data_IF_565503584679
#
_entry.id   IF_565503584679
#
_cell.length_a   1.000
_cell.length_b   1.000
_cell.length_c   1.000
_cell.angle_alpha   90.00
_cell.angle_beta   90.00
_cell.angle_gamma   90.00
#
_symmetry.space_group_name_H-M   'P 1'
#
loop_
_entity.id
_entity.type
_entity.pdbx_description
1 polymer ?
#
# COMPACT_ATOMS: atom_id res chain seq x y z
N UNK A 1 -4.02 -23.61 -12.89
CA UNK A 1 -5.16 -22.81 -12.91
C UNK A 1 -4.95 -22.02 -11.42
N UNK A 2 -4.38 -21.42 -11.51
CA UNK A 2 -4.43 -20.28 -10.39
C UNK A 2 -5.91 -19.63 -10.00
N UNK A 3 -6.39 -19.53 -8.62
CA UNK A 3 -7.50 -18.70 -7.95
C UNK A 3 -7.60 -17.51 -7.39
N UNK A 4 -7.53 -15.97 -8.37
CA UNK A 4 -7.08 -15.13 -7.01
C UNK A 4 -7.91 -14.55 -5.77
N UNK A 5 -7.54 -14.76 -4.80
CA UNK A 5 -7.70 -14.92 -3.44
C UNK A 5 -8.12 -13.71 -2.91
N UNK A 6 -7.62 -12.82 -3.02
CA UNK A 6 -7.75 -11.20 -3.18
C UNK A 6 -6.89 -10.16 -4.06
N UNK A 7 -6.97 -9.08 -3.75
CA UNK A 7 -5.77 -7.75 -3.99
C UNK A 7 -5.59 -6.81 -2.69
N UNK A 8 -4.70 -6.29 -3.04
CA UNK A 8 -3.92 -5.27 -1.59
C UNK A 8 -3.47 -3.79 -2.75
N UNK A 9 -4.33 -2.39 -2.29
CA UNK A 9 -4.13 -0.85 -2.81
C UNK A 9 -2.95 -0.88 -1.87
N UNK A 10 -2.14 -0.22 -2.51
CA UNK A 10 -1.00 0.41 -1.27
C UNK A 10 -1.07 1.61 -1.41
N UNK A 11 -2.05 2.83 -1.83
CA UNK A 11 -2.55 3.81 -1.81
C UNK A 11 -4.10 4.14 -2.48
N UNK A 12 -4.41 5.53 -2.63
CA UNK A 12 -5.65 6.02 -3.10
C UNK A 12 -5.38 5.91 -4.31
N UNK A 13 -4.31 6.74 -5.58
CA UNK A 13 -4.37 6.85 -6.24
C UNK A 13 -4.57 5.64 -7.34
N UNK A 14 -5.37 6.31 -8.65
CA UNK A 14 -5.62 5.36 -9.92
C UNK A 14 -4.82 4.28 -9.81
N UNK A 15 -3.20 4.18 -10.32
CA UNK A 15 -2.70 3.16 -10.44
C UNK A 15 -2.59 2.21 -9.55
N UNK A 16 -3.10 2.35 -8.46
CA UNK A 16 -2.87 1.72 -7.49
C UNK A 16 -4.57 0.77 -7.07
N UNK A 17 -5.15 1.47 -7.67
CA UNK A 17 -7.05 1.38 -6.97
C UNK A 17 -7.94 1.48 -8.40
N UNK A 18 -7.55 1.70 -10.03
CA UNK A 18 -7.94 1.53 -11.04
C UNK A 18 -8.89 0.23 -11.35
N UNK A 19 -8.32 -0.97 -10.49
CA UNK A 19 -9.26 -1.90 -10.76
C UNK A 19 -9.89 -2.55 -9.83
N UNK A 20 -10.56 -1.88 -8.63
CA UNK A 20 -11.14 -2.35 -7.65
C UNK A 20 -12.60 -3.04 -8.31
N UNK A 21 -12.59 -1.57 -8.97
CA UNK A 21 -14.70 -1.69 -9.10
C UNK A 21 -14.56 -2.86 -10.09
N UNK A 22 -14.13 -3.48 -10.97
CA UNK A 22 -14.00 -4.78 -11.79
C UNK A 22 -13.97 -5.63 -11.05
N UNK A 23 -12.84 -5.69 -10.23
CA UNK A 23 -12.16 -6.72 -9.10
C UNK A 23 -14.07 -7.39 -8.09
N UNK A 24 -14.34 -6.18 -7.48
CA UNK A 24 -15.58 -6.09 -7.34
C UNK A 24 -16.28 -6.98 -7.49
N UNK A 25 -16.88 -6.31 -9.18
CA UNK A 25 -17.53 -7.43 -10.06
C UNK A 25 -17.70 -8.69 -10.08
N UNK A 26 -16.10 -8.65 -9.76
CA UNK A 26 -16.21 -10.21 -9.90
C UNK A 26 -16.44 -11.03 -8.31
N UNK A 27 -16.98 -10.48 -7.50
CA UNK A 27 -16.51 -10.95 -6.39
C UNK A 27 -15.02 -10.90 -6.11
N UNK A 28 -13.69 -11.22 -6.25
CA UNK A 28 -13.21 -10.85 -5.85
C UNK A 28 -12.80 -9.94 -4.57
N UNK A 29 -12.44 -10.77 -3.50
CA UNK A 29 -12.24 -9.55 -2.48
C UNK A 29 -11.05 -8.55 -2.38
N UNK A 30 -11.36 -7.49 -2.64
CA UNK A 30 -10.19 -6.36 -2.41
C UNK A 30 -9.79 -5.56 -1.20
N UNK A 31 -8.93 -5.34 -0.91
CA UNK A 31 -8.32 -4.87 0.72
C UNK A 31 -7.55 -3.52 0.48
N UNK A 32 -7.89 -2.33 1.48
CA UNK A 32 -7.21 -1.32 1.28
C UNK A 32 -7.08 -0.84 3.14
N UNK A 33 -6.23 0.27 2.99
CA UNK A 33 -5.97 0.66 4.87
C UNK A 33 -7.55 1.59 4.56
N UNK A 34 -7.92 1.34 6.08
CA UNK A 34 -9.19 2.31 6.26
C UNK A 34 -8.50 3.76 5.75
N UNK A 35 -7.78 4.94 5.72
CA UNK A 35 -7.48 5.66 5.21
C UNK A 35 -7.26 6.02 3.86
N UNK A 36 -6.89 4.64 3.00
CA UNK A 36 -7.24 4.60 1.33
C UNK A 36 -8.52 4.39 1.10
N UNK A 37 -9.64 3.99 1.64
CA UNK A 37 -10.67 3.92 1.79
C UNK A 37 -11.55 5.19 1.87
N UNK A 38 -11.43 5.88 2.94
CA UNK A 38 -11.83 6.93 3.36
C UNK A 38 -11.47 8.13 2.13
N UNK A 39 -10.07 7.98 1.68
CA UNK A 39 -9.76 8.75 0.26
C UNK A 39 -10.33 8.52 -0.68
N UNK A 40 -10.41 7.35 -1.07
CA UNK A 40 -11.68 6.80 -2.25
C UNK A 40 -12.94 7.19 -2.02
N UNK A 41 -13.31 7.32 -1.16
CA UNK A 41 -15.12 7.57 -0.49
C UNK A 41 -14.85 9.28 -1.19
N UNK A 42 -14.26 9.89 -0.47
CA UNK A 42 -13.67 11.44 -0.45
C UNK A 42 -13.88 11.72 -2.52
N UNK A 43 -13.25 10.99 -3.06
CA UNK A 43 -13.12 11.74 -4.48
C UNK A 43 -13.88 11.01 -5.28
N UNK A 44 -15.12 10.18 -4.97
CA UNK A 44 -16.29 9.67 -5.29
C UNK A 44 -15.74 8.16 -6.11
N UNK A 45 -14.62 7.62 -5.60
CA UNK A 45 -14.16 6.57 -6.16
C UNK A 45 -15.05 4.88 -5.29
N UNK A 46 -14.57 3.87 -6.01
CA UNK A 46 -14.98 2.91 -5.67
C UNK A 46 -14.18 2.35 -4.54
N UNK A 47 -14.42 1.68 -3.63
CA UNK A 47 -13.67 1.50 -2.06
C UNK A 47 -13.51 -0.04 -2.28
N UNK A 48 -12.65 -0.39 -1.48
CA UNK A 48 -11.83 -1.63 -1.58
C UNK A 48 -13.31 -2.40 -0.73
N UNK A 49 -13.44 -3.75 -0.63
CA UNK A 49 -14.62 -4.58 -0.20
C UNK A 49 -14.11 -4.64 1.72
N UNK A 50 -12.80 -4.68 1.71
CA UNK A 50 -12.07 -5.03 3.21
C UNK A 50 -11.31 -3.99 3.62
N UNK A 51 -11.39 -3.31 4.55
CA UNK A 51 -10.34 -2.17 4.85
C UNK A 51 -9.57 -2.97 6.17
N UNK A 52 -8.09 -2.01 6.86
CA UNK A 52 -7.58 -2.27 7.70
C UNK A 52 -7.16 -1.41 8.34
N UNK A 53 -7.04 -1.40 9.45
CA UNK A 53 -6.64 -0.46 10.49
C UNK A 53 -5.31 -0.82 11.08
N UNK A 54 -4.57 -0.01 11.63
CA UNK A 54 -3.08 -0.07 12.10
C UNK A 54 -2.10 -0.10 11.44
N UNK A 55 -0.70 -0.02 11.84
CA UNK A 55 0.42 -0.17 11.41
C UNK A 55 0.86 -1.29 10.96
N UNK A 56 0.43 -2.44 11.49
CA UNK A 56 0.96 -3.79 10.37
C UNK A 56 -0.42 -4.28 10.49
N UNK A 57 -0.33 -4.95 9.10
CA UNK A 57 -1.77 -5.65 8.95
C UNK A 57 -1.12 -7.32 8.66
N UNK A 58 -1.19 -8.37 8.60
CA UNK A 58 -1.18 -9.71 8.05
C UNK A 58 -1.86 -9.93 6.79
N UNK A 59 -2.02 -9.44 5.85
CA UNK A 59 -3.09 -10.35 4.44
C UNK A 59 -3.05 -11.33 4.29
N UNK A 60 -1.74 -12.35 4.60
CA UNK A 60 -1.79 -13.41 5.07
C UNK A 60 -0.63 -13.79 6.06
N UNK A 61 -1.28 -14.31 7.04
CA UNK A 61 -0.27 -14.88 8.42
C UNK A 61 0.90 -15.48 7.57
N UNK A 62 1.96 -14.64 8.00
CA UNK A 62 3.49 -14.77 8.14
C UNK A 62 3.63 -14.91 6.04
N UNK A 63 3.23 -14.73 5.65
CA UNK A 63 3.78 -14.79 3.98
C UNK A 63 3.45 -13.61 3.87
N UNK A 64 2.26 -12.51 3.85
CA UNK A 64 2.02 -11.03 3.11
C UNK A 64 1.99 -9.77 4.27
N UNK A 65 3.13 -9.59 4.69
CA UNK A 65 2.77 -8.30 5.62
C UNK A 65 2.38 -6.62 5.05
N UNK A 66 1.31 -6.36 5.16
CA UNK A 66 1.69 -4.63 4.82
C UNK A 66 1.85 -4.15 6.34
N UNK A 67 2.33 -2.59 5.93
CA UNK A 67 3.22 -1.96 6.39
C UNK A 67 3.15 -0.23 6.62
N UNK A 68 2.05 0.54 7.10
CA UNK A 68 2.27 1.82 7.18
C UNK A 68 3.75 2.37 7.58
N UNK A 69 4.69 2.79 6.95
CA UNK A 69 5.71 3.77 7.14
C UNK A 69 5.25 5.15 7.87
N UNK A 70 3.84 5.71 7.84
CA UNK A 70 3.64 7.01 8.11
C UNK A 70 3.68 7.82 6.84
N UNK A 71 3.13 9.16 6.27
CA UNK A 71 2.73 9.73 5.33
C UNK A 71 4.63 9.84 4.57
N UNK A 72 4.15 9.66 3.13
CA UNK A 72 5.28 10.24 2.09
C UNK A 72 4.76 10.44 0.60
N UNK A 73 4.95 9.69 -0.18
CA UNK A 73 4.15 10.29 -1.48
C UNK A 73 2.50 10.48 -1.53
N UNK A 74 1.76 9.91 -0.12
CA UNK A 74 0.09 10.29 -0.35
C UNK A 74 0.15 9.98 1.37
N UNK A 75 -0.25 10.35 1.72
CA UNK A 75 -1.08 10.41 3.68
C UNK A 75 -1.49 8.71 3.45
N UNK A 76 -1.61 8.01 3.23
CA UNK A 76 -2.09 6.67 3.28
C UNK A 76 -1.37 5.15 2.63
N UNK A 77 -0.06 5.73 2.18
CA UNK A 77 0.85 5.19 1.23
C UNK A 77 0.88 3.84 2.60
N UNK A 78 1.30 2.95 1.76
CA UNK A 78 1.74 1.22 2.27
C UNK A 78 2.29 0.70 1.68
N UNK A 79 3.06 -0.24 2.61
CA UNK A 79 4.20 -1.17 1.40
C UNK A 79 4.00 -2.57 1.77
N UNK A 80 4.43 -3.24 1.23
CA UNK A 80 4.48 -5.21 1.60
C UNK A 80 5.46 -5.80 1.11
N UNK A 81 5.44 -6.45 2.39
CA UNK A 81 6.92 -7.48 2.62
C UNK A 81 6.22 -8.77 2.44
N UNK A 82 7.22 -9.34 1.54
CA UNK A 82 7.27 -10.84 1.75
C UNK A 82 8.36 -11.29 2.78
N UNK A 83 8.30 -11.89 3.23
CA UNK A 83 9.56 -12.53 4.72
C UNK A 83 10.02 -13.92 4.05
N UNK A 84 9.67 -14.86 3.44
CA UNK A 84 10.25 -16.11 3.17
C UNK A 84 11.18 -15.69 1.70
N UNK A 85 10.96 -14.82 0.84
CA UNK A 85 12.00 -14.07 -0.29
C UNK A 85 12.74 -13.00 0.21
N UNK A 86 12.52 -12.07 1.59
CA UNK A 86 12.95 -11.00 1.58
C UNK A 86 12.43 -9.83 0.56
N UNK A 87 11.11 -9.75 0.08
CA UNK A 87 10.95 -8.64 -1.22
C UNK A 87 10.21 -7.76 -0.34
N UNK A 88 10.40 -6.38 -0.64
CA UNK A 88 9.80 -4.78 -0.19
C UNK A 88 9.03 -4.93 -1.43
N UNK A 89 7.96 -4.51 -1.34
CA UNK A 89 7.26 -3.99 -2.58
C UNK A 89 6.71 -2.08 -1.94
N UNK A 90 7.82 -1.50 -2.43
CA UNK A 90 7.64 -0.38 -2.30
C UNK A 90 6.54 0.62 -2.41
N UNK A 91 6.01 0.24 -3.71
CA UNK A 91 4.90 1.16 -4.08
C UNK A 91 5.56 2.22 -5.07
N UNK A 92 4.69 3.71 -4.70
CA UNK A 92 5.14 4.81 -5.05
C UNK A 92 6.06 5.68 -3.61
N UNK A 93 5.91 4.87 -2.80
CA UNK A 93 6.35 5.75 -1.82
C UNK A 93 8.06 5.36 -2.08
N UNK A 94 8.72 4.14 -2.38
CA UNK A 94 9.73 4.15 -2.65
C UNK A 94 10.15 5.19 -4.18
N UNK A 95 11.15 5.73 -4.29
CA UNK A 95 11.75 7.13 -5.34
C UNK A 95 12.64 7.04 -5.50
N UNK A 96 13.50 6.05 -5.75
CA UNK A 96 15.14 6.20 -5.92
C UNK A 96 15.11 7.24 -7.05
N UNK A 97 14.67 7.74 -7.57
CA UNK A 97 15.28 9.02 -8.72
C UNK A 97 14.52 10.36 -8.89
N UNK A 98 14.20 10.92 -8.00
CA UNK A 98 13.27 12.11 -7.81
C UNK A 98 11.74 11.97 -7.12
N UNK A 99 11.47 12.59 -6.83
CA UNK A 99 9.92 12.47 -5.79
C UNK A 99 9.15 12.26 -6.64
N UNK A 100 9.15 12.74 -7.87
CA UNK A 100 7.72 12.42 -9.02
C UNK A 100 6.86 13.70 -8.68
N UNK A 101 5.70 13.39 -8.93
CA UNK A 101 4.35 14.10 -8.45
C UNK A 101 4.31 14.63 -6.45
N UNK A 102 4.10 15.60 -6.20
CA UNK A 102 3.80 16.37 -4.61
C UNK A 102 2.63 16.72 -4.46
N UNK A 103 1.70 16.47 -5.18
CA UNK A 103 0.49 16.52 -5.28
C UNK A 103 -0.45 16.24 -3.61
N UNK A 104 -0.38 15.07 -3.54
CA UNK A 104 -0.62 14.72 -2.10
C UNK A 104 0.26 14.16 -1.14
N UNK A 105 1.44 14.84 -1.58
CA UNK A 105 2.62 14.07 -0.72
C UNK A 105 2.80 14.88 0.43
N UNK A 106 3.17 14.54 1.86
CA UNK A 106 3.98 14.72 2.72
C UNK A 106 5.55 14.92 2.90
N UNK A 107 6.31 16.23 2.32
CA UNK A 107 7.51 16.31 2.00
C UNK A 107 7.81 16.29 3.48
N UNK A 108 7.30 16.56 4.33
CA UNK A 108 8.47 16.97 5.62
C UNK A 108 7.95 15.65 6.69
N UNK A 109 6.90 15.29 6.32
CA UNK A 109 7.60 13.44 7.07
C UNK A 109 8.15 12.45 6.31
N UNK A 110 8.33 12.71 4.94
CA UNK A 110 8.41 11.45 4.27
C UNK A 110 9.78 11.07 4.61
N UNK A 111 10.81 11.84 5.05
CA UNK A 111 12.14 11.15 5.48
C UNK A 111 11.95 10.56 6.43
N UNK A 112 11.06 11.24 7.60
CA UNK A 112 11.43 10.27 9.12
C UNK A 112 10.56 8.45 8.58
N UNK A 113 9.66 8.99 7.55
CA UNK A 113 8.71 7.11 7.55
C UNK A 113 9.72 6.31 6.62
N UNK A 114 10.60 7.12 5.25
CA UNK A 114 11.52 6.09 5.17
C UNK A 114 12.90 5.72 5.68
N UNK A 115 13.30 6.55 6.85
CA UNK A 115 13.99 5.82 7.87
C UNK A 115 13.67 4.93 8.37
N UNK A 116 12.17 4.57 9.13
CA UNK A 116 11.50 3.68 9.51
C UNK A 116 11.31 2.61 8.61
N UNK A 117 10.78 2.68 7.68
CA UNK A 117 10.71 1.30 6.54
C UNK A 117 12.40 1.19 6.43
N UNK A 118 13.36 1.84 6.18
CA UNK A 118 14.53 1.44 6.06
C UNK A 118 15.29 0.82 7.65
N UNK A 119 14.51 0.94 8.61
CA UNK A 119 14.70 0.55 9.77
C UNK A 119 14.08 -0.92 9.98
N UNK A 120 12.99 -1.02 9.35
CA UNK A 120 12.28 -2.45 9.46
C UNK A 120 13.03 -3.39 8.42
N UNK A 121 13.34 -3.01 7.33
CA UNK A 121 13.36 -3.73 6.12
C UNK A 121 14.52 -4.11 5.53
N UNK A 122 15.86 -3.36 6.52
CA UNK A 122 17.57 -3.16 5.89
C UNK A 122 17.76 -4.41 5.41
N UNK A 123 17.63 -5.66 5.75
CA UNK A 123 17.62 -6.75 5.07
C UNK A 123 16.74 -7.14 3.65
N UNK A 124 16.16 -6.32 3.29
CA UNK A 124 15.52 -6.55 2.26
C UNK A 124 16.86 -6.97 0.89
N UNK A 125 16.45 -8.36 -0.07
CA UNK A 125 17.19 -8.99 -0.76
C UNK A 125 16.67 -8.01 -2.16
N UNK A 126 15.22 -7.02 -2.40
CA UNK A 126 15.02 -7.13 -3.09
C UNK A 126 13.90 -5.31 -2.89
N UNK A 127 14.21 -4.86 -3.77
CA UNK A 127 12.92 -3.55 -3.58
C UNK A 127 12.31 -3.14 -4.41
#
# INVERSE_FOLDING_TARGET
GYKIKGSISSHFHSDSTGGIEWLNSRSIPTYASELTNELLKKDGKVQATNSFSGVNYWLVKNKIEVFYPGPGHTPDNVVVWLPERKILFGGCFIKPYGLGNLGDANIEAWPKSAKLLKSKYGKAKLV
#
